data_IF_663683723278
#
_entry.id   IF_663683723278
#
_cell.length_a   1.000
_cell.length_b   1.000
_cell.length_c   1.000
_cell.angle_alpha   90.00
_cell.angle_beta   90.00
_cell.angle_gamma   90.00
#
_symmetry.space_group_name_H-M   'P 1'
#
loop_
_entity.id
_entity.type
_entity.pdbx_description
1 polymer ?
#
# COMPACT_ATOMS: atom_id res chain seq x y z
N UNK A 1 28.52 7.38 8.36
CA UNK A 1 27.54 7.42 9.15
C UNK A 1 27.67 5.78 10.28
N UNK A 2 28.13 5.79 11.05
CA UNK A 2 28.41 5.44 11.86
C UNK A 2 27.31 3.99 12.29
N UNK A 3 27.32 2.62 11.92
CA UNK A 3 25.79 2.19 11.76
C UNK A 3 25.32 1.22 13.40
N UNK A 4 26.82 1.15 14.10
CA UNK A 4 26.64 0.41 15.37
C UNK A 4 26.47 -1.32 15.13
N UNK A 5 26.42 -1.57 13.99
CA UNK A 5 26.39 -3.15 13.33
C UNK A 5 27.06 -3.30 12.37
N UNK A 6 27.40 -4.60 11.63
CA UNK A 6 28.20 -4.71 10.84
C UNK A 6 26.54 -5.33 9.80
N UNK A 7 26.15 -4.65 8.80
CA UNK A 7 24.68 -4.65 8.08
C UNK A 7 24.89 -6.61 6.99
N UNK A 8 26.30 -7.10 7.03
CA UNK A 8 26.71 -8.14 6.09
C UNK A 8 27.32 -9.10 6.74
N UNK A 9 27.40 -8.76 8.02
CA UNK A 9 27.75 -9.89 9.26
C UNK A 9 26.89 -11.43 9.01
N UNK A 10 26.15 -11.90 7.96
CA UNK A 10 25.97 -12.78 7.56
C UNK A 10 24.87 -12.19 6.22
N UNK A 11 24.90 -13.41 5.36
CA UNK A 11 24.21 -13.34 4.21
C UNK A 11 23.37 -14.51 3.51
N UNK A 12 23.91 -15.63 4.79
CA UNK A 12 23.53 -16.92 4.22
C UNK A 12 22.04 -17.23 4.14
N UNK A 13 21.16 -16.15 4.99
CA UNK A 13 19.72 -16.63 5.09
C UNK A 13 19.28 -15.37 3.75
N UNK A 14 19.86 -14.27 3.43
CA UNK A 14 19.48 -13.49 2.01
C UNK A 14 19.49 -14.67 1.11
N UNK A 15 20.60 -15.43 0.69
CA UNK A 15 20.40 -16.45 -0.59
C UNK A 15 19.16 -17.13 -0.37
N UNK A 16 18.93 -18.19 0.52
CA UNK A 16 18.08 -18.98 1.09
C UNK A 16 16.66 -18.17 0.93
N UNK A 17 16.33 -17.56 0.89
CA UNK A 17 15.41 -16.88 1.27
C UNK A 17 15.24 -15.95 -0.73
N UNK A 18 16.03 -15.24 -0.74
CA UNK A 18 16.18 -15.42 -2.51
C UNK A 18 15.48 -16.59 -3.56
N UNK A 19 15.96 -17.52 -3.03
CA UNK A 19 15.59 -18.99 -3.75
C UNK A 19 14.13 -19.59 -3.40
N UNK A 20 13.76 -19.08 -2.08
CA UNK A 20 12.61 -19.42 -1.77
C UNK A 20 11.69 -18.62 -1.83
N UNK A 21 11.99 -17.57 -2.55
CA UNK A 21 10.96 -16.30 -3.17
C UNK A 21 11.27 -16.29 -4.17
N UNK A 22 11.48 -16.88 -5.10
CA UNK A 22 11.70 -17.29 -6.29
C UNK A 22 10.40 -18.78 -6.84
N UNK A 23 10.83 -19.49 -5.89
CA UNK A 23 9.76 -20.98 -5.81
C UNK A 23 8.37 -20.25 -5.51
N UNK A 24 8.81 -19.53 -4.38
CA UNK A 24 7.36 -19.28 -3.83
C UNK A 24 6.06 -18.12 -4.76
N UNK A 25 7.07 -17.55 -5.56
CA UNK A 25 6.50 -16.60 -6.43
C UNK A 25 5.83 -17.16 -7.63
N UNK A 26 7.02 -18.37 -8.27
CA UNK A 26 6.38 -19.17 -9.30
C UNK A 26 4.92 -19.96 -9.25
N UNK A 27 4.78 -20.80 -7.54
CA UNK A 27 3.85 -21.01 -7.06
C UNK A 27 2.21 -20.00 -6.65
N UNK A 28 2.48 -19.24 -6.33
CA UNK A 28 1.85 -17.93 -6.25
C UNK A 28 0.78 -17.42 -7.46
N UNK A 29 1.91 -17.31 -8.67
CA UNK A 29 1.65 -16.57 -10.03
C UNK A 29 0.89 -17.68 -10.64
N UNK A 30 0.91 -19.18 -10.52
CA UNK A 30 -0.11 -20.26 -10.82
C UNK A 30 -1.35 -19.88 -10.36
N UNK A 31 -1.02 -19.70 -8.98
CA UNK A 31 -2.56 -19.93 -8.24
C UNK A 31 -3.78 -18.50 -8.76
N UNK A 32 -2.83 -17.32 -9.11
CA UNK A 32 -3.58 -15.89 -9.53
C UNK A 32 -3.43 -16.35 -10.78
N UNK A 33 -3.41 -16.82 -11.83
CA UNK A 33 -2.96 -16.83 -13.19
C UNK A 33 -2.06 -15.87 -13.88
N UNK A 34 -1.71 -15.43 -12.93
CA UNK A 34 0.12 -14.50 -13.45
C UNK A 34 1.09 -15.45 -14.36
N UNK A 35 1.61 -15.09 -15.76
CA UNK A 35 2.69 -15.92 -16.58
C UNK A 35 3.90 -15.38 -15.96
N UNK A 36 4.69 -17.21 -15.57
CA UNK A 36 5.45 -17.44 -15.11
C UNK A 36 6.78 -16.13 -15.49
N UNK A 37 6.67 -15.75 -16.48
CA UNK A 37 7.50 -15.23 -17.28
C UNK A 37 7.78 -13.52 -16.62
N UNK A 38 6.10 -12.99 -16.48
CA UNK A 38 6.12 -11.97 -16.00
C UNK A 38 6.34 -11.72 -14.31
N UNK A 39 5.96 -12.93 -13.81
CA UNK A 39 6.00 -12.85 -11.92
C UNK A 39 8.06 -12.96 -12.00
N UNK A 40 8.36 -13.98 -12.48
CA UNK A 40 10.31 -14.13 -12.82
C UNK A 40 9.97 -12.10 -13.09
N UNK A 41 10.39 -12.18 -14.07
CA UNK A 41 10.84 -10.58 -14.27
C UNK A 41 10.13 -9.29 -13.10
N UNK A 42 9.17 -9.42 -12.72
CA UNK A 42 8.71 -8.58 -11.53
C UNK A 42 9.48 -8.64 -10.24
N UNK A 43 9.73 -10.13 -9.81
CA UNK A 43 10.63 -10.55 -8.86
C UNK A 43 12.37 -9.76 -8.68
N UNK A 44 12.76 -10.21 -9.97
CA UNK A 44 14.35 -9.18 -10.21
C UNK A 44 14.18 -8.11 -10.10
N UNK A 45 13.42 -7.71 -10.90
CA UNK A 45 13.24 -5.70 -10.39
C UNK A 45 13.17 -5.36 -9.41
N UNK A 46 11.53 -5.94 -7.99
CA UNK A 46 11.62 -5.52 -7.45
C UNK A 46 12.82 -6.21 -5.97
N UNK A 47 13.72 -7.26 -6.14
CA UNK A 47 15.27 -7.69 -6.06
C UNK A 47 15.99 -6.64 -5.95
N UNK A 48 15.79 -5.96 -7.14
CA UNK A 48 17.02 -5.32 -7.77
C UNK A 48 16.92 -3.84 -6.86
N UNK A 49 15.23 -3.46 -6.95
CA UNK A 49 15.25 -1.95 -5.98
C UNK A 49 15.24 -2.13 -4.25
N UNK A 50 15.28 -3.25 -4.00
CA UNK A 50 15.64 -3.42 -2.88
C UNK A 50 16.80 -3.23 -2.27
N UNK A 51 17.65 -3.72 -3.29
CA UNK A 51 19.08 -3.37 -2.78
C UNK A 51 19.42 -2.41 -3.10
N UNK A 52 18.44 -1.19 -3.82
CA UNK A 52 18.89 0.03 -4.20
C UNK A 52 18.61 0.91 -3.01
N UNK A 53 17.26 0.55 -2.35
CA UNK A 53 17.01 1.21 -1.37
C UNK A 53 17.57 0.49 0.01
N UNK A 54 18.23 -0.43 0.04
CA UNK A 54 19.02 -0.97 0.67
C UNK A 54 20.35 0.14 1.11
N UNK A 55 20.86 0.08 -0.14
CA UNK A 55 22.08 0.93 -0.23
C UNK A 55 21.75 2.78 0.03
N UNK A 56 20.88 2.96 -0.68
CA UNK A 56 20.22 4.45 0.08
C UNK A 56 20.35 4.21 1.33
N UNK A 57 19.38 3.48 2.04
CA UNK A 57 19.16 3.44 3.58
C UNK A 57 21.04 3.77 4.22
N UNK A 58 21.76 2.94 3.96
CA UNK A 58 23.21 2.90 4.28
C UNK A 58 23.59 3.86 4.53
N UNK A 59 23.38 5.02 3.35
CA UNK A 59 23.82 6.55 3.05
C UNK A 59 23.32 7.36 3.42
N UNK A 60 22.22 7.16 3.52
CA UNK A 60 21.25 8.73 4.36
C UNK A 60 20.36 8.47 5.59
N UNK A 61 20.36 6.73 6.05
CA UNK A 61 19.86 6.60 6.81
C UNK A 61 18.45 6.16 6.99
N UNK A 62 17.24 5.80 7.82
CA UNK A 62 15.83 5.66 7.88
C UNK A 62 15.59 5.22 9.12
N UNK A 63 14.23 4.65 9.10
CA UNK A 63 13.19 3.82 9.79
C UNK A 63 13.78 2.37 10.01
N UNK A 64 14.56 2.02 8.87
CA UNK A 64 14.75 0.17 8.98
C UNK A 64 16.04 0.31 9.55
N UNK A 65 16.81 1.39 9.91
CA UNK A 65 18.38 0.95 10.51
C UNK A 65 17.46 1.41 12.37
N UNK A 66 16.74 2.19 12.23
CA UNK A 66 15.79 2.18 14.17
C UNK A 66 15.11 0.70 14.29
N UNK A 67 14.58 0.57 13.13
CA UNK A 67 13.86 -0.99 13.48
C UNK A 67 14.45 -2.29 14.30
N UNK A 68 16.14 -2.31 12.93
CA UNK A 68 16.68 -3.17 13.68
C UNK A 68 17.11 -3.24 15.01
N UNK A 69 18.24 -1.79 15.10
CA UNK A 69 18.51 -1.39 16.42
C UNK A 69 17.60 -2.06 17.32
N UNK A 70 16.60 -1.55 17.38
CA UNK A 70 15.11 -1.58 18.58
C UNK A 70 14.48 -3.09 19.22
N UNK A 71 14.99 -3.73 17.24
CA UNK A 71 14.59 -5.53 17.21
C UNK A 71 15.59 -6.23 18.10
N UNK A 72 17.10 -5.49 17.81
CA UNK A 72 18.39 -6.32 18.49
C UNK A 72 18.29 -6.06 20.14
N UNK A 73 17.75 -5.00 20.75
CA UNK A 73 17.74 -4.40 22.13
C UNK A 73 16.44 -5.16 22.74
N UNK A 74 15.59 -5.98 21.88
CA UNK A 74 14.66 -6.47 22.57
C UNK A 74 13.31 -5.85 23.68
N UNK A 75 13.37 -4.82 23.91
CA UNK A 75 13.23 -3.81 24.70
C UNK A 75 11.78 -2.94 24.49
N UNK A 76 10.91 -3.70 23.24
CA UNK A 76 9.65 -2.83 22.94
C UNK A 76 8.38 -4.30 23.32
N UNK A 77 7.29 -3.27 23.95
CA UNK A 77 6.17 -3.84 24.15
C UNK A 77 5.31 -4.10 23.06
N UNK A 78 4.62 -5.39 23.04
CA UNK A 78 3.62 -5.58 21.93
C UNK A 78 3.05 -4.60 22.34
N UNK A 79 2.53 -4.14 20.23
CA UNK A 79 1.09 -3.25 20.17
C UNK A 79 1.55 -3.40 18.62
N UNK A 80 0.26 -2.49 18.93
CA UNK A 80 0.38 -2.46 16.54
C UNK A 80 1.42 -1.31 15.94
N UNK A 81 1.59 -1.26 14.76
CA UNK A 81 2.13 -0.04 14.07
C UNK A 81 3.65 -0.34 14.14
N UNK A 82 4.58 0.52 14.50
CA UNK A 82 5.81 0.12 14.72
C UNK A 82 6.38 -1.22 15.74
N UNK A 83 5.79 -1.07 16.80
CA UNK A 83 6.11 -1.75 17.70
C UNK A 83 5.85 -3.02 17.32
N UNK A 84 4.68 -3.51 16.34
CA UNK A 84 4.75 -4.67 15.78
C UNK A 84 5.65 -5.50 14.85
N UNK A 85 6.19 -4.35 14.17
CA UNK A 85 7.46 -4.52 13.14
C UNK A 85 8.40 -4.94 13.51
N UNK A 86 8.97 -3.78 15.02
CA UNK A 86 9.97 -4.54 15.73
C UNK A 86 10.03 -5.97 16.39
N UNK A 87 9.04 -6.46 17.04
CA UNK A 87 9.12 -7.28 17.70
C UNK A 87 8.69 -8.89 16.57
N UNK A 88 8.94 -8.30 15.33
CA UNK A 88 8.19 -9.39 14.18
C UNK A 88 9.91 -9.49 13.88
N UNK A 89 10.26 -7.96 13.49
CA UNK A 89 11.84 -8.29 13.55
C UNK A 89 12.67 -8.95 14.54
N UNK A 90 12.56 -8.61 15.51
CA UNK A 90 13.15 -9.50 16.46
C UNK A 90 12.97 -10.64 16.76
N UNK A 91 12.11 -11.23 16.00
CA UNK A 91 12.04 -13.06 16.23
C UNK A 91 12.82 -13.37 15.18
N UNK A 92 13.06 -12.87 14.05
CA UNK A 92 14.16 -13.18 13.39
C UNK A 92 15.68 -12.97 13.46
N UNK A 93 15.71 -11.90 14.69
CA UNK A 93 17.16 -11.56 14.70
C UNK A 93 17.91 -12.01 15.68
N UNK A 94 16.76 -12.35 17.00
CA UNK A 94 17.31 -12.94 18.06
C UNK A 94 17.67 -14.47 17.94
N UNK A 95 16.53 -15.13 17.42
CA UNK A 95 16.18 -16.98 17.28
C UNK A 95 17.20 -16.94 16.20
N UNK A 96 16.60 -16.50 14.92
CA UNK A 96 17.19 -16.95 13.65
C UNK A 96 18.37 -16.38 12.87
N UNK A 97 19.01 -15.16 13.85
CA UNK A 97 20.44 -14.70 13.59
C UNK A 97 20.16 -13.97 12.49
N UNK A 98 19.24 -13.38 11.90
CA UNK A 98 19.52 -13.01 10.86
C UNK A 98 19.93 -11.16 10.67
N UNK A 99 20.59 -10.71 9.74
CA UNK A 99 21.55 -9.62 9.31
C UNK A 99 20.64 -8.81 9.10
N UNK A 100 21.19 -7.50 8.97
CA UNK A 100 20.08 -6.86 8.53
C UNK A 100 19.93 -6.60 7.05
N UNK A 101 20.71 -6.66 6.26
CA UNK A 101 20.67 -7.48 4.54
C UNK A 101 19.30 -8.65 4.49
N UNK A 102 19.62 -9.73 5.03
CA UNK A 102 18.67 -10.90 5.56
C UNK A 102 17.38 -9.95 5.92
N UNK A 103 17.04 -9.43 6.99
CA UNK A 103 15.71 -9.10 6.97
C UNK A 103 15.53 -7.93 5.58
N UNK A 104 16.06 -7.34 5.03
CA UNK A 104 15.55 -6.49 3.61
C UNK A 104 15.15 -7.78 2.80
N UNK A 105 15.51 -8.86 2.68
CA UNK A 105 15.25 -9.82 1.19
C UNK A 105 14.55 -10.40 2.09
N UNK A 106 13.72 -10.77 3.08
CA UNK A 106 12.27 -11.04 3.91
C UNK A 106 11.50 -10.15 3.45
N UNK A 107 11.69 -8.79 3.78
CA UNK A 107 10.87 -8.11 3.79
C UNK A 107 10.21 -7.54 2.35
N UNK A 108 11.23 -7.60 1.36
CA UNK A 108 11.30 -7.72 0.00
C UNK A 108 10.59 -8.91 -0.83
N UNK A 109 10.39 -10.00 0.24
CA UNK A 109 9.22 -11.18 -0.27
C UNK A 109 7.75 -10.77 0.16
N UNK A 110 7.99 -9.85 1.40
CA UNK A 110 6.05 -9.62 1.88
C UNK A 110 5.65 -8.72 0.32
N UNK A 111 6.44 -7.62 0.35
CA UNK A 111 6.30 -6.19 -0.55
C UNK A 111 6.06 -6.86 -1.56
N UNK A 112 6.65 -7.88 -2.23
CA UNK A 112 6.43 -8.25 -3.63
C UNK A 112 5.19 -9.40 -4.05
N UNK A 113 4.85 -9.98 -2.99
CA UNK A 113 3.46 -10.38 -2.77
C UNK A 113 2.45 -9.67 -2.67
N UNK A 114 2.37 -8.43 -2.64
CA UNK A 114 1.40 -7.18 -2.71
C UNK A 114 1.61 -6.88 -4.12
N UNK A 115 2.84 -6.64 -4.39
CA UNK A 115 3.00 -6.37 -6.67
C UNK A 115 2.54 -7.66 -6.95
N UNK A 116 2.63 -8.76 -6.45
CA UNK A 116 1.88 -9.73 -7.55
C UNK A 116 0.59 -9.98 -7.60
N UNK A 117 0.15 -9.63 -6.60
CA UNK A 117 -1.99 -9.48 -6.05
C UNK A 117 -2.16 -8.27 -6.90
N UNK A 118 -1.38 -6.96 -6.72
CA UNK A 118 -1.37 -5.52 -7.50
C UNK A 118 -1.48 -6.34 -8.68
N UNK A 119 -0.48 -6.59 -9.94
CA UNK A 119 -0.56 -7.24 -10.72
C UNK A 119 -1.57 -7.79 -11.64
N UNK A 120 -1.89 -9.12 -10.89
CA UNK A 120 -2.86 -10.05 -11.13
C UNK A 120 -4.32 -8.78 -11.38
N UNK A 121 -4.03 -7.71 -10.56
CA UNK A 121 -5.60 -6.88 -10.15
C UNK A 121 -5.65 -6.32 -11.80
N UNK A 122 -4.69 -5.21 -12.21
CA UNK A 122 -4.13 -4.93 -13.11
C UNK A 122 -4.33 -5.62 -14.54
N UNK A 123 -3.55 -6.94 -14.89
CA UNK A 123 -4.03 -7.55 -15.95
C UNK A 123 -5.15 -8.39 -16.23
N UNK A 124 -5.66 -8.08 -14.98
CA UNK A 124 -7.21 -8.48 -15.02
C UNK A 124 -8.34 -7.55 -15.87
N UNK A 125 -8.10 -5.78 -15.43
CA UNK A 125 -8.60 -4.98 -16.13
C UNK A 125 -8.45 -4.64 -17.54
N UNK A 126 -6.96 -5.06 -17.53
CA UNK A 126 -6.58 -4.44 -19.29
C UNK A 126 -6.58 -5.78 -20.04
N UNK A 127 -6.74 -6.83 -19.61
CA UNK A 127 -6.77 -8.52 -20.42
C UNK A 127 -8.20 -8.00 -21.74
N UNK A 128 -9.23 -7.40 -21.74
CA UNK A 128 -10.02 -6.91 -23.20
C UNK A 128 -9.35 -6.00 -23.64
N UNK A 129 -8.78 -5.03 -23.54
CA UNK A 129 -8.48 -3.76 -23.97
C UNK A 129 -7.29 -3.82 -25.30
N UNK A 130 -7.36 -2.55 -25.88
CA UNK A 130 -6.61 -2.64 -26.82
C UNK A 130 -4.99 -2.57 -26.62
N UNK A 131 -3.85 -3.33 -27.12
CA UNK A 131 -2.56 -3.21 -26.82
C UNK A 131 -1.78 -2.12 -26.24
N UNK A 132 -2.23 -0.46 -27.18
CA UNK A 132 -1.76 0.47 -26.48
C UNK A 132 -2.33 0.93 -25.21
N UNK A 133 -3.65 0.47 -24.61
CA UNK A 133 -3.71 0.65 -23.28
C UNK A 133 -3.23 -0.60 -22.27
N UNK A 134 -3.30 -1.67 -22.98
CA UNK A 134 -2.85 -3.21 -22.49
C UNK A 134 -0.64 -2.55 -21.69
N UNK A 135 -0.27 -1.99 -22.93
CA UNK A 135 1.30 -1.45 -22.90
C UNK A 135 1.15 -0.37 -21.43
N UNK A 136 0.41 0.60 -21.40
CA UNK A 136 0.00 1.97 -20.82
C UNK A 136 -0.44 0.81 -19.07
N UNK A 137 -1.30 0.23 -19.32
CA UNK A 137 -1.30 -0.70 -17.97
C UNK A 137 -0.37 -1.12 -17.25
N UNK A 138 0.47 -1.65 -18.40
CA UNK A 138 1.19 -2.71 -17.41
C UNK A 138 2.43 -1.39 -17.07
N UNK A 139 2.51 -0.33 -17.57
CA UNK A 139 3.65 0.30 -16.72
C UNK A 139 3.85 0.06 -15.43
N UNK A 140 2.76 0.05 -14.81
CA UNK A 140 2.07 0.92 -13.35
C UNK A 140 2.62 -0.57 -12.51
N UNK A 141 2.99 -1.17 -13.16
CA UNK A 141 3.45 -2.73 -11.60
C UNK A 141 4.56 -2.72 -12.04
N UNK A 142 5.88 -2.27 -13.21
CA UNK A 142 7.17 -1.75 -13.12
C UNK A 142 7.50 -0.38 -12.65
N UNK A 143 6.71 0.55 -12.31
CA UNK A 143 6.87 1.93 -11.85
C UNK A 143 8.00 1.57 -10.69
N UNK A 144 9.36 2.64 -10.69
CA UNK A 144 10.34 2.32 -9.81
C UNK A 144 9.93 2.68 -8.13
N UNK A 145 8.76 3.77 -7.84
CA UNK A 145 8.35 4.06 -6.80
C UNK A 145 7.97 2.77 -5.92
N UNK A 146 7.16 2.08 -6.92
CA UNK A 146 6.13 0.96 -6.07
C UNK A 146 7.53 0.08 -5.67
N UNK A 147 8.34 -0.42 -6.51
CA UNK A 147 9.06 -1.56 -6.30
C UNK A 147 10.35 -1.24 -4.78
N UNK A 148 10.70 0.40 -4.98
CA UNK A 148 11.20 0.83 -3.94
C UNK A 148 11.10 1.15 -3.04
N UNK A 149 9.86 1.60 -2.32
CA UNK A 149 9.21 1.77 -1.33
C UNK A 149 8.64 0.44 -0.76
N UNK A 150 8.07 -0.36 -1.11
CA UNK A 150 7.38 -1.86 -0.84
C UNK A 150 8.47 -2.62 -0.30
N UNK A 151 9.24 -2.59 -0.69
CA UNK A 151 10.71 -3.73 -0.73
C UNK A 151 11.76 -3.86 0.66
N UNK A 152 11.72 -3.03 1.40
CA UNK A 152 12.56 -2.55 2.57
C UNK A 152 12.19 -3.39 3.97
N UNK A 153 12.74 -3.23 4.62
CA UNK A 153 12.16 -3.58 6.39
C UNK A 153 11.36 -2.86 6.43
N UNK A 154 10.06 -2.88 7.19
CA UNK A 154 9.57 -1.60 7.45
C UNK A 154 7.90 -2.02 7.40
N UNK A 155 6.95 -0.85 7.38
CA UNK A 155 5.45 -0.95 7.69
C UNK A 155 5.56 -1.66 6.20
N UNK A 156 6.05 -0.55 5.14
CA UNK A 156 5.35 -0.18 3.80
C UNK A 156 5.16 -1.66 2.89
N UNK A 157 5.97 -2.66 3.41
CA UNK A 157 6.20 -3.98 2.54
C UNK A 157 4.85 -4.47 2.87
N UNK A 158 4.62 -4.83 4.03
CA UNK A 158 3.90 -5.70 4.80
C UNK A 158 2.22 -4.76 4.33
N UNK A 159 2.28 -3.45 4.57
CA UNK A 159 1.28 -2.45 4.28
C UNK A 159 0.27 -2.98 2.73
N UNK A 160 1.21 -3.26 1.60
CA UNK A 160 1.49 -3.24 0.44
C UNK A 160 0.98 -4.61 0.33
N UNK A 161 1.55 -5.47 0.81
CA UNK A 161 1.13 -6.68 0.44
C UNK A 161 -0.37 -6.46 1.12
N UNK A 162 -0.58 -5.97 2.26
CA UNK A 162 -2.36 -6.41 2.91
C UNK A 162 -3.01 -5.48 1.47
N UNK A 163 -2.70 -4.27 0.89
CA UNK A 163 -3.27 -3.71 0.06
C UNK A 163 -3.63 -4.30 -1.46
N UNK A 164 -2.21 -4.87 -2.13
CA UNK A 164 -2.63 -6.16 -2.47
C UNK A 164 -3.35 -7.11 -3.07
N UNK A 165 -3.71 -7.72 -1.47
CA UNK A 165 -4.54 -9.23 -1.24
C UNK A 165 -5.76 -8.23 -1.20
N UNK A 166 -6.42 -7.21 -0.78
CA UNK A 166 -7.53 -6.09 -0.58
C UNK A 166 -7.93 -6.15 -2.11
N UNK A 167 -7.39 -5.63 -2.84
CA UNK A 167 -7.79 -5.37 -4.28
C UNK A 167 -7.93 -6.28 -4.98
N UNK A 168 -7.12 -7.57 -5.27
CA UNK A 168 -7.39 -8.67 -5.50
C UNK A 168 -8.65 -9.59 -4.98
N UNK A 169 -8.60 -9.49 -3.92
CA UNK A 169 -9.79 -10.50 -3.21
C UNK A 169 -11.07 -9.35 -3.68
N UNK A 170 -11.48 -7.95 -3.77
CA UNK A 170 -12.46 -7.37 -3.40
C UNK A 170 -12.64 -7.88 -5.32
N UNK A 171 -12.20 -8.35 -6.26
CA UNK A 171 -12.55 -8.48 -7.28
C UNK A 171 -13.61 -9.64 -7.46
N UNK A 172 -13.72 -10.78 -6.38
CA UNK A 172 -14.01 -11.65 -6.17
C UNK A 172 -14.49 -11.75 -5.26
N UNK A 173 -14.77 -11.21 -4.05
CA UNK A 173 -15.07 -11.52 -2.99
C UNK A 173 -15.91 -12.36 -2.53
N UNK A 174 -16.47 -13.34 -3.23
CA UNK A 174 -17.30 -14.09 -2.79
C UNK A 174 -16.47 -15.73 -2.68
N UNK A 175 -15.21 -15.51 -3.62
CA UNK A 175 -14.48 -17.07 -3.42
C UNK A 175 -12.89 -16.56 -3.00
N UNK A 176 -12.50 -15.25 -2.66
CA UNK A 176 -12.04 -14.49 -2.40
C UNK A 176 -11.96 -14.02 -0.73
N UNK A 177 -13.23 -14.10 -0.34
CA UNK A 177 -13.12 -13.73 1.11
C UNK A 177 -12.53 -13.57 2.12
N UNK A 178 -11.62 -14.91 2.43
CA UNK A 178 -10.12 -15.29 2.99
C UNK A 178 -9.35 -13.79 2.95
N UNK A 179 -8.69 -13.57 1.54
CA UNK A 179 -7.54 -12.58 1.25
C UNK A 179 -8.09 -11.40 1.70
N UNK A 180 -9.35 -10.69 1.67
CA UNK A 180 -10.08 -9.76 1.97
C UNK A 180 -9.67 -9.55 4.07
N UNK A 181 -10.81 -10.89 4.88
CA UNK A 181 -10.05 -10.70 5.70
C UNK A 181 -8.20 -10.85 6.63
N UNK A 182 -7.59 -11.39 5.29
CA UNK A 182 -5.90 -11.57 5.93
C UNK A 182 -5.61 -10.28 5.75
N UNK A 183 -6.13 -9.55 4.64
CA UNK A 183 -5.71 -8.22 4.20
C UNK A 183 -5.68 -7.24 5.48
N UNK A 184 -7.19 -7.16 6.05
CA UNK A 184 -7.26 -6.26 7.10
C UNK A 184 -6.63 -6.77 8.42
N UNK A 185 -6.63 -8.20 8.89
CA UNK A 185 -5.71 -8.44 9.77
C UNK A 185 -4.27 -7.61 10.13
N UNK A 186 -3.45 -7.84 8.52
CA UNK A 186 -2.50 -7.88 8.53
C UNK A 186 -1.83 -5.66 8.22
N UNK A 187 -2.98 -5.36 7.67
CA UNK A 187 -2.97 -3.79 8.01
C UNK A 187 -3.79 -3.66 9.10
N UNK A 188 -4.31 -4.18 10.00
CA UNK A 188 -4.51 -3.57 11.39
C UNK A 188 -2.97 -4.27 11.89
N UNK A 189 -2.42 -5.05 12.33
CA UNK A 189 -0.91 -5.31 12.42
C UNK A 189 0.16 -3.73 12.42
N UNK A 190 -0.06 -3.34 11.24
CA UNK A 190 0.79 -2.53 11.04
C UNK A 190 0.73 -1.11 10.83
N UNK A 191 -0.36 -0.66 10.28
CA UNK A 191 -1.39 0.61 10.20
C UNK A 191 -3.02 0.75 10.71
N UNK A 192 -3.33 0.61 12.08
CA UNK A 192 -4.55 0.28 12.14
C UNK A 192 -5.43 1.47 11.83
N UNK A 193 -5.22 2.85 11.95
CA UNK A 193 -5.98 3.66 11.32
C UNK A 193 -6.11 3.36 9.89
N UNK A 194 -5.65 2.75 9.05
CA UNK A 194 -6.07 2.32 7.52
C UNK A 194 -6.59 1.34 7.65
N UNK A 195 -6.82 -0.22 8.47
CA UNK A 195 -7.37 -1.21 8.82
C UNK A 195 -8.39 -1.06 8.77
N UNK A 196 -8.93 -0.11 9.85
CA UNK A 196 -10.25 0.57 10.06
C UNK A 196 -11.23 0.56 8.79
N UNK A 197 -10.46 2.27 8.06
CA UNK A 197 -11.04 2.34 6.48
C UNK A 197 -11.39 1.26 5.75
N UNK A 198 -10.13 0.40 5.55
CA UNK A 198 -10.86 -0.72 4.81
C UNK A 198 -11.74 -1.14 5.24
N UNK A 199 -11.88 -1.83 6.41
CA UNK A 199 -12.79 -2.36 6.85
C UNK A 199 -13.92 -1.92 6.67
N UNK A 200 -14.36 -0.53 7.34
CA UNK A 200 -15.49 0.18 7.29
C UNK A 200 -16.07 0.07 5.69
N UNK A 201 -15.10 0.22 4.67
CA UNK A 201 -15.25 1.06 3.15
C UNK A 201 -15.75 -0.32 3.01
N UNK A 202 -15.28 -2.09 3.46
CA UNK A 202 -15.95 -2.69 2.76
C UNK A 202 -17.10 -3.22 3.50
N UNK A 203 -17.88 -2.76 4.40
CA UNK A 203 -18.62 -3.07 4.99
C UNK A 203 -19.71 -2.41 4.64
N UNK A 204 -19.71 -0.82 4.24
CA UNK A 204 -20.62 0.39 3.59
C UNK A 204 -20.62 -0.08 2.05
N UNK A 205 -19.74 -1.00 1.47
CA UNK A 205 -20.32 -1.44 0.26
C UNK A 205 -21.08 -2.31 0.04
N UNK A 206 -21.32 -3.20 1.13
CA UNK A 206 -22.08 -4.45 1.05
C UNK A 206 -23.52 -3.69 1.47
N UNK A 207 -23.54 -3.09 2.59
CA UNK A 207 -25.11 -2.42 2.94
C UNK A 207 -25.45 -1.44 1.81
N UNK A 208 -24.53 -0.89 0.97
CA UNK A 208 -25.43 -0.34 0.09
C UNK A 208 -25.68 -0.98 -1.25
N UNK A 209 -25.27 -2.50 -1.60
CA UNK A 209 -25.33 -2.72 -2.71
C UNK A 209 -26.58 -3.37 -2.47
N UNK A 210 -27.59 -3.02 -3.46
CA UNK A 210 -29.00 -3.26 -3.88
C UNK A 210 -29.32 -5.25 -3.64
N UNK A 211 -27.96 -5.43 -4.24
CA UNK A 211 -28.32 -7.05 -4.34
C UNK A 211 -28.24 -7.90 -3.12
N UNK A 212 -27.51 -7.53 -2.04
CA UNK A 212 -27.59 -7.94 -0.96
C UNK A 212 -28.44 -7.68 0.12
N UNK A 213 -28.99 -8.79 0.85
CA UNK A 213 -30.58 -9.22 1.36
C UNK A 213 -30.81 -8.07 2.53
N UNK A 214 -31.76 -7.72 3.02
CA UNK A 214 -31.79 -7.08 4.01
C UNK A 214 -31.46 -7.50 5.25
N UNK A 215 -31.31 -8.36 5.90
CA UNK A 215 -30.87 -9.01 6.87
C UNK A 215 -29.52 -9.26 6.79
N UNK A 216 -28.99 -9.26 6.05
CA UNK A 216 -27.41 -9.31 5.48
C UNK A 216 -26.93 -8.06 5.63
N UNK A 217 -27.59 -7.08 5.44
CA UNK A 217 -27.32 -5.68 5.69
C UNK A 217 -27.19 -4.98 7.04
N UNK A 218 -28.16 -5.50 7.95
CA UNK A 218 -28.71 -4.95 9.12
C UNK A 218 -27.60 -5.75 9.95
N UNK A 219 -27.09 -7.06 9.63
CA UNK A 219 -26.07 -7.93 10.37
C UNK A 219 -24.85 -7.45 10.14
N UNK A 220 -24.36 -6.89 8.82
CA UNK A 220 -23.01 -5.99 8.79
C UNK A 220 -23.48 -4.51 9.34
N UNK A 221 -24.41 -4.28 9.29
CA UNK A 221 -24.00 -3.03 10.12
C UNK A 221 -23.89 -3.07 11.60
N UNK A 222 -24.72 -3.77 12.48
CA UNK A 222 -24.29 -4.38 13.60
C UNK A 222 -23.11 -5.04 13.99
N UNK A 223 -22.36 -5.16 13.14
CA UNK A 223 -20.83 -6.16 12.73
C UNK A 223 -19.99 -4.81 12.89
N UNK A 224 -20.56 -3.38 12.07
CA UNK A 224 -19.88 -2.53 11.55
C UNK A 224 -19.74 -1.53 13.21
N UNK A 225 -21.03 -1.54 13.57
CA UNK A 225 -21.27 -0.70 14.77
C UNK A 225 -19.75 -1.40 16.16
N UNK A 226 -20.44 -2.47 16.58
CA UNK A 226 -19.56 -3.35 17.49
C UNK A 226 -18.08 -2.68 17.13
N UNK A 227 -17.70 -3.22 15.74
CA UNK A 227 -16.02 -3.26 15.30
C UNK A 227 -15.83 -1.88 15.68
N UNK A 228 -16.66 -0.57 15.40
CA UNK A 228 -16.32 0.78 15.23
C UNK A 228 -15.79 1.11 17.03
N UNK A 229 -17.16 0.68 17.41
CA UNK A 229 -16.45 0.57 19.49
C UNK A 229 -15.88 -0.14 19.68
N UNK A 230 -15.16 -1.20 19.53
CA UNK A 230 -14.19 -1.86 19.76
C UNK A 230 -12.55 -0.70 19.63
N UNK A 231 -12.73 -0.83 18.08
CA UNK A 231 -11.77 -0.12 17.24
C UNK A 231 -11.48 1.32 17.48
N UNK A 232 -12.17 2.34 18.13
CA UNK A 232 -11.96 3.18 18.07
C UNK A 232 -10.56 3.53 19.39
N UNK A 233 -11.40 3.23 20.55
CA UNK A 233 -10.38 3.50 21.55
C UNK A 233 -8.55 2.80 21.07
N UNK A 234 -8.50 1.89 20.11
CA UNK A 234 -7.17 1.32 20.15
C UNK A 234 -6.81 2.33 18.91
N UNK A 235 -7.93 2.99 18.50
CA UNK A 235 -6.84 4.24 16.90
C UNK A 235 -6.79 5.19 17.86
N UNK A 236 -7.43 5.91 18.94
CA UNK A 236 -7.79 7.01 20.11
C UNK A 236 -5.99 6.52 20.67
N UNK A 237 -5.38 5.30 21.21
CA UNK A 237 -4.30 5.12 22.13
C UNK A 237 -3.11 5.23 20.97
N UNK A 238 -3.36 4.56 19.40
CA UNK A 238 -2.23 4.52 18.41
C UNK A 238 -1.90 5.51 18.03
N UNK A 239 -3.64 6.35 17.97
CA UNK A 239 -2.92 8.05 17.35
C UNK A 239 -1.92 8.97 18.41
N UNK A 240 -2.70 8.53 19.61
CA UNK A 240 -2.25 9.70 20.55
C UNK A 240 -2.83 10.58 20.81
N UNK A 241 -4.34 10.10 20.64
CA UNK A 241 -5.61 10.88 21.13
C UNK A 241 -5.52 10.62 22.61
N UNK A 242 -6.47 11.51 23.70
CA UNK A 242 -7.05 11.12 24.95
C UNK A 242 -8.17 10.79 24.60
N UNK A 243 -8.56 9.86 25.87
CA UNK A 243 -10.26 9.49 25.68
C UNK A 243 -11.32 10.43 26.21
N UNK A 244 -12.20 10.56 25.06
CA UNK A 244 -13.00 11.57 25.22
C UNK A 244 -12.83 12.79 24.12
N UNK A 245 -11.77 12.55 23.52
CA UNK A 245 -11.67 13.15 22.26
C UNK A 245 -12.41 13.94 21.48
N UNK A 246 -13.26 15.18 21.43
CA UNK A 246 -14.00 16.27 20.50
C UNK A 246 -13.39 16.21 19.52
N UNK A 247 -14.42 17.29 18.63
CA UNK A 247 -13.42 17.51 17.13
C UNK A 247 -12.47 18.72 17.03
N UNK A 248 -12.31 19.15 18.13
CA UNK A 248 -11.11 20.18 18.39
C UNK A 248 -9.75 19.24 18.75
N UNK A 249 -9.86 18.39 19.56
CA UNK A 249 -9.24 17.75 19.84
C UNK A 249 -8.44 16.86 18.32
N UNK A 250 -9.34 16.37 17.68
CA UNK A 250 -8.61 15.75 16.26
C UNK A 250 -8.14 16.89 15.32
N UNK A 251 -8.53 18.18 15.49
CA UNK A 251 -7.64 19.57 14.61
C UNK A 251 -6.19 19.59 15.14
N UNK A 252 -6.69 19.55 16.72
CA UNK A 252 -4.94 19.16 17.70
C UNK A 252 -3.95 18.12 16.96
N UNK A 253 -4.92 17.08 16.90
CA UNK A 253 -4.05 15.83 16.32
C UNK A 253 -3.38 16.21 14.83
N UNK A 254 -4.63 16.50 14.04
CA UNK A 254 -4.18 16.84 12.66
C UNK A 254 -2.84 17.18 12.70
N UNK A 255 -2.72 19.00 13.31
CA UNK A 255 -1.99 20.07 13.62
C UNK A 255 -0.63 19.62 14.22
N UNK A 256 -0.71 18.87 15.35
CA UNK A 256 0.66 18.08 15.83
C UNK A 256 1.52 16.88 14.76
N UNK A 257 0.29 16.31 14.24
CA UNK A 257 1.17 15.54 12.93
C UNK A 257 1.64 16.17 12.05
N UNK A 258 0.77 17.29 11.86
CA UNK A 258 1.48 18.35 10.68
C UNK A 258 3.69 18.91 11.32
N UNK A 259 2.96 19.26 12.51
CA UNK A 259 4.26 19.75 12.64
C UNK A 259 5.38 18.69 13.65
N UNK A 260 5.12 17.56 13.81
CA UNK A 260 6.17 16.58 13.75
C UNK A 260 6.81 16.07 11.74
N UNK A 261 6.15 16.14 10.91
CA UNK A 261 6.85 15.58 9.85
C UNK A 261 7.48 16.82 9.31
N UNK A 262 6.93 18.56 9.34
CA UNK A 262 7.65 19.82 9.44
C UNK A 262 9.26 19.76 9.85
N UNK A 263 9.55 19.25 9.97
CA UNK A 263 11.25 18.54 10.25
C UNK A 263 12.31 17.91 9.23
N UNK A 264 12.71 18.45 8.14
CA UNK A 264 12.88 18.09 7.43
C UNK A 264 13.15 18.66 5.85
N UNK A 265 13.85 18.18 4.81
CA UNK A 265 14.08 18.88 3.53
C UNK A 265 13.15 18.44 2.37
N UNK A 266 12.15 17.93 2.81
CA UNK A 266 11.16 17.13 2.01
C UNK A 266 9.61 17.68 3.05
N UNK A 267 9.69 18.29 3.78
CA UNK A 267 8.78 19.23 4.22
C UNK A 267 8.24 20.11 3.36
N UNK A 268 6.69 20.47 3.70
CA UNK A 268 5.61 21.46 2.72
C UNK A 268 4.83 21.91 4.22
N UNK A 269 4.24 23.22 4.11
CA UNK A 269 3.41 23.65 4.72
C UNK A 269 2.29 23.58 4.04
N UNK A 270 1.08 22.36 4.66
CA UNK A 270 -0.18 22.15 4.41
C UNK A 270 -0.84 22.84 4.96
N UNK A 271 -0.85 23.53 6.00
CA UNK A 271 -1.69 23.91 7.07
C UNK A 271 -2.55 24.73 6.41
N UNK A 272 -1.66 25.67 5.42
CA UNK A 272 -2.71 26.58 4.60
C UNK A 272 -3.13 26.47 3.56
N UNK A 273 -2.95 25.13 3.15
CA UNK A 273 -4.17 24.46 1.96
C UNK A 273 -5.55 23.95 2.00
N UNK A 274 -6.37 24.20 1.20
CA UNK A 274 -7.56 23.57 1.35
C UNK A 274 -7.50 22.10 1.07
N UNK A 275 -8.35 21.56 1.48
CA UNK A 275 -8.51 20.11 1.66
C UNK A 275 -8.21 19.29 0.49
N UNK A 276 -8.96 19.89 -0.83
CA UNK A 276 -8.56 19.25 -2.39
C UNK A 276 -7.20 19.71 -2.39
N UNK A 277 -6.65 20.68 -2.19
CA UNK A 277 -5.12 20.95 -2.27
C UNK A 277 -4.36 20.06 -1.51
N UNK A 278 -4.42 19.90 -0.46
CA UNK A 278 -3.93 18.83 0.43
C UNK A 278 -3.87 17.28 -0.53
N UNK A 279 -5.17 17.23 -0.90
CA UNK A 279 -5.12 15.69 -1.76
C UNK A 279 -4.29 15.69 -2.97
N UNK A 280 -4.70 16.76 -3.79
CA UNK A 280 -3.83 16.86 -4.48
C UNK A 280 -2.37 17.13 -4.70
N UNK A 281 -1.86 17.64 -3.86
CA UNK A 281 -0.20 17.76 -3.33
C UNK A 281 -0.01 16.34 -2.75
N UNK A 282 -0.49 15.58 -1.86
CA UNK A 282 -0.07 14.21 -1.69
C UNK A 282 -0.17 12.85 -2.64
N UNK A 283 -1.08 13.25 -4.06
CA UNK A 283 -0.96 12.15 -4.49
C UNK A 283 0.06 12.42 -5.93
N UNK A 284 0.38 13.87 -6.40
CA UNK A 284 1.18 13.91 -7.07
C UNK A 284 2.39 14.54 -7.13
N UNK A 285 2.91 15.60 -5.96
CA UNK A 285 3.87 15.95 -5.52
C UNK A 285 4.66 14.72 -5.10
N UNK A 286 5.86 14.73 -5.30
CA UNK A 286 7.04 16.09 -5.90
C UNK A 286 6.44 16.33 -7.35
N UNK A 287 6.58 17.19 -8.22
CA UNK A 287 7.34 17.64 -9.33
C UNK A 287 8.31 17.42 -10.05
N UNK A 288 9.02 16.82 -11.41
CA UNK A 288 10.29 17.57 -11.60
C UNK A 288 10.89 18.41 -11.28
N UNK A 289 10.57 19.83 -11.56
CA UNK A 289 10.64 20.86 -11.00
C UNK A 289 11.21 20.86 -9.30
N UNK A 290 10.51 20.08 -8.73
CA UNK A 290 10.64 20.52 -7.08
C UNK A 290 11.51 19.19 -6.60
N UNK A 291 11.99 18.55 -7.58
CA UNK A 291 12.97 17.00 -7.29
C UNK A 291 14.21 17.66 -6.80
N UNK A 292 14.62 17.69 -5.41
CA UNK A 292 16.17 18.03 -5.08
C UNK A 292 16.55 16.76 -4.88
N UNK A 293 16.68 15.38 -5.23
CA UNK A 293 17.69 14.14 -5.05
C UNK A 293 17.04 13.63 -6.53
N UNK A 294 17.78 12.24 -6.84
CA UNK A 294 17.68 11.72 -7.64
C UNK A 294 16.54 10.63 -7.45
N UNK A 295 15.86 10.57 -6.51
CA UNK A 295 15.40 9.63 -5.48
C UNK A 295 14.01 10.60 -5.80
N UNK A 296 13.83 11.76 -5.38
CA UNK A 296 12.88 12.36 -5.95
C UNK A 296 12.28 12.49 -6.77
N UNK A 297 13.64 13.03 -8.11
CA UNK A 297 13.02 13.12 -9.77
C UNK A 297 12.59 11.56 -10.44
N UNK A 298 13.17 10.36 -9.84
CA UNK A 298 12.72 9.09 -9.98
C UNK A 298 10.60 9.04 -9.98
N UNK A 299 10.68 9.34 -8.15
CA UNK A 299 8.78 9.59 -7.90
C UNK A 299 8.35 10.68 -8.73
N UNK A 300 8.80 11.76 -9.51
CA UNK A 300 8.36 12.52 -10.17
C UNK A 300 7.67 12.28 -11.24
N UNK A 301 8.45 11.04 -11.90
CA UNK A 301 8.27 10.60 -13.53
C UNK A 301 7.16 9.68 -12.96
N UNK A 302 7.00 9.12 -11.90
CA UNK A 302 6.13 8.25 -11.43
C UNK A 302 4.60 9.02 -11.74
N UNK A 303 4.54 10.33 -10.75
CA UNK A 303 3.59 10.90 -11.00
C UNK A 303 3.27 11.38 -12.08
N UNK A 304 3.92 11.62 -12.52
CA UNK A 304 3.49 12.43 -14.40
C UNK A 304 2.96 11.26 -15.23
N UNK A 305 3.52 10.05 -14.84
CA UNK A 305 2.60 9.22 -15.50
C UNK A 305 1.13 9.16 -14.71
N UNK A 306 1.09 8.68 -13.26
CA UNK A 306 -0.04 8.90 -12.51
C UNK A 306 -0.71 9.88 -13.16
N UNK A 307 -0.62 11.60 -13.22
CA UNK A 307 -1.28 12.39 -13.34
C UNK A 307 -1.82 11.64 -15.00
N UNK A 308 -1.35 11.49 -15.66
CA UNK A 308 -1.63 11.17 -17.43
C UNK A 308 -2.97 9.93 -17.39
N UNK A 309 -3.08 9.40 -16.43
CA UNK A 309 -3.32 7.86 -15.88
C UNK A 309 -4.71 8.74 -15.63
N UNK A 310 -4.92 9.56 -14.62
CA UNK A 310 -5.54 10.61 -13.86
C UNK A 310 -6.51 11.36 -14.95
N UNK A 311 -5.87 11.99 -15.75
CA UNK A 311 -6.38 12.91 -16.93
C UNK A 311 -7.10 11.31 -18.03
N UNK A 312 -6.79 10.83 -18.51
CA UNK A 312 -7.22 9.66 -19.33
C UNK A 312 -8.17 9.17 -18.86
N UNK A 313 -8.68 8.52 -17.60
CA UNK A 313 -9.65 8.08 -16.59
C UNK A 313 -10.45 9.00 -16.55
N UNK A 314 -10.47 10.27 -16.19
CA UNK A 314 -11.52 11.08 -15.74
C UNK A 314 -11.90 11.10 -17.39
N UNK A 315 -11.87 11.61 -18.44
CA UNK A 315 -11.94 11.72 -20.37
C UNK A 315 -12.95 10.31 -20.50
N UNK A 316 -11.98 9.35 -20.27
CA UNK A 316 -13.08 8.21 -20.67
C UNK A 316 -14.66 7.41 -19.40
N UNK A 317 -14.11 7.74 -18.51
CA UNK A 317 -16.01 7.76 -17.48
C UNK A 317 -16.41 9.11 -17.81
N UNK A 318 -16.21 10.30 -18.53
CA UNK A 318 -17.12 11.02 -18.96
C UNK A 318 -17.74 10.90 -20.31
N UNK A 319 -17.01 10.15 -20.90
CA UNK A 319 -17.68 9.23 -22.43
C UNK A 319 -18.22 8.16 -21.93
N UNK A 320 -18.79 8.09 -20.80
CA UNK A 320 -19.36 7.13 -19.94
C UNK A 320 -18.86 5.36 -20.37
N UNK A 321 -17.84 5.40 -20.56
CA UNK A 321 -17.57 4.03 -21.16
C UNK A 321 -17.48 3.11 -19.76
N UNK A 322 -17.89 1.66 -19.67
CA UNK A 322 -18.34 0.86 -19.25
C UNK A 322 -16.98 0.08 -18.62
N UNK A 323 -17.01 0.40 -17.57
CA UNK A 323 -16.23 -0.75 -17.31
C UNK A 323 -15.76 -2.20 -17.49
N UNK A 324 -14.31 -2.48 -17.42
CA UNK A 324 -14.15 -3.58 -18.26
C UNK A 324 -14.46 -5.01 -16.66
N UNK A 325 -14.35 -4.44 -15.76
CA UNK A 325 -14.94 -5.35 -14.41
C UNK A 325 -15.77 -4.22 -13.25
N UNK A 326 -16.58 -4.89 -12.94
CA UNK A 326 -17.48 -4.15 -12.30
C UNK A 326 -18.29 -4.87 -11.01
N UNK A 327 -16.96 -5.47 -10.56
CA UNK A 327 -17.25 -6.19 -9.10
C UNK A 327 -16.61 -5.24 -8.28
N UNK A 328 -17.76 -4.83 -7.04
CA UNK A 328 -17.25 -4.55 -6.05
C UNK A 328 -16.92 -2.92 -5.95
N UNK A 329 -16.85 -2.16 -6.83
CA UNK A 329 -16.64 -0.91 -7.17
C UNK A 329 -16.19 0.40 -6.51
N UNK A 330 -17.59 0.21 -5.77
CA UNK A 330 -18.22 1.11 -4.71
C UNK A 330 -17.03 0.81 -2.94
N UNK A 331 -17.00 0.06 -3.07
CA UNK A 331 -16.15 -0.56 -2.07
C UNK A 331 -14.21 0.20 -2.26
N UNK A 332 -13.89 -0.13 -3.64
CA UNK A 332 -12.76 0.67 -4.21
C UNK A 332 -12.49 1.86 -4.18
N UNK A 333 -13.92 2.46 -4.32
CA UNK A 333 -13.77 4.14 -4.20
C UNK A 333 -13.94 4.75 -2.86
N UNK A 334 -14.78 4.14 -2.48
CA UNK A 334 -14.72 3.93 -0.57
C UNK A 334 -13.35 4.14 -0.15
N UNK A 335 -12.75 3.25 -0.26
CA UNK A 335 -11.63 3.06 0.59
C UNK A 335 -10.49 4.24 0.23
N UNK A 336 -10.11 4.35 -1.08
CA UNK A 336 -9.49 5.29 -1.88
C UNK A 336 -9.42 7.01 -1.46
N UNK A 337 -11.08 7.23 -0.97
CA UNK A 337 -11.46 8.17 -0.98
C UNK A 337 -11.13 8.48 0.78
N UNK A 338 -11.96 7.45 1.38
CA UNK A 338 -11.47 8.25 3.17
C UNK A 338 -9.81 8.02 3.65
N UNK A 339 -9.44 6.61 2.58
CA UNK A 339 -7.85 6.95 3.13
C UNK A 339 -7.15 8.16 2.56
N UNK A 340 -7.33 8.64 1.17
CA UNK A 340 -6.64 9.62 0.62
C UNK A 340 -7.19 10.86 1.38
N UNK A 341 -8.16 11.23 1.84
CA UNK A 341 -8.91 12.58 2.89
C UNK A 341 -8.12 11.97 4.29
N UNK A 342 -8.02 11.13 4.88
CA UNK A 342 -6.92 10.80 6.30
C UNK A 342 -5.62 11.30 5.82
N UNK A 343 -4.94 10.59 4.81
CA UNK A 343 -2.84 10.70 4.72
C UNK A 343 -3.27 12.22 4.09
N UNK A 344 -3.60 12.89 3.46
CA UNK A 344 -3.50 14.50 2.86
C UNK A 344 -3.78 14.66 3.88
N UNK A 345 -4.35 14.88 4.85
CA UNK A 345 -4.45 15.69 5.85
C UNK A 345 -3.72 15.43 6.65
N UNK A 346 -2.80 14.87 7.25
CA UNK A 346 -2.44 14.19 7.88
C UNK A 346 -0.71 14.26 7.71
N UNK A 347 -0.44 14.33 6.39
CA UNK A 347 1.31 14.06 5.72
C UNK A 347 1.74 15.29 5.70
N UNK A 348 2.48 16.16 6.11
CA UNK A 348 3.13 17.32 5.45
C UNK A 348 4.27 17.14 5.43
N UNK A 349 4.95 15.99 4.85
CA UNK A 349 6.58 15.66 4.36
C UNK A 349 5.95 14.51 2.84
N UNK A 350 6.40 14.96 1.70
CA UNK A 350 6.83 14.42 0.44
C UNK A 350 7.44 13.32 0.20
N UNK A 351 8.26 13.19 1.52
CA UNK A 351 9.10 11.89 1.22
C UNK A 351 8.04 10.40 1.92
N UNK A 352 7.80 11.34 3.12
CA UNK A 352 6.40 10.22 3.67
C UNK A 352 5.04 10.15 2.97
N UNK A 353 4.13 11.54 2.22
CA UNK A 353 3.99 10.87 1.08
C UNK A 353 4.26 9.86 0.14
N UNK A 354 5.34 10.17 -0.56
CA UNK A 354 5.70 9.06 -1.67
C UNK A 354 5.75 7.58 -1.42
N UNK A 355 5.57 7.79 0.19
CA UNK A 355 5.85 6.08 0.49
C UNK A 355 4.34 5.63 0.85
N UNK A 356 3.89 6.04 1.29
CA UNK A 356 2.43 5.91 1.77
C UNK A 356 1.33 5.76 1.07
N UNK A 357 1.29 6.87 0.12
CA UNK A 357 0.08 6.77 -1.00
C UNK A 357 0.38 5.43 -2.17
N UNK A 358 1.26 4.61 -1.66
CA UNK A 358 0.92 3.17 -2.32
C UNK A 358 -0.06 1.94 -1.85
N UNK A 359 -0.53 2.36 -0.35
CA UNK A 359 -1.42 1.89 0.50
C UNK A 359 -2.75 1.73 -0.42
N UNK A 360 -3.18 3.19 -0.96
CA UNK A 360 -4.29 3.85 -1.85
C UNK A 360 -4.00 3.46 -3.24
N UNK A 361 -3.14 3.88 -3.89
CA UNK A 361 -2.79 3.97 -5.78
C UNK A 361 -3.54 2.82 -5.85
N UNK A 362 -3.17 1.71 -5.72
CA UNK A 362 -3.47 0.76 -6.77
C UNK A 362 -5.23 0.44 -6.87
N UNK A 363 -5.54 1.00 -5.74
CA UNK A 363 -7.09 0.72 -5.70
C UNK A 363 -7.89 1.96 -7.01
N UNK A 364 -6.74 2.98 -7.04
CA UNK A 364 -6.85 4.03 -7.95
C UNK A 364 -6.82 3.61 -9.35
N UNK A 365 -5.67 3.05 -9.42
CA UNK A 365 -4.95 2.89 -10.74
C UNK A 365 -5.68 1.60 -11.45
N UNK A 366 -6.25 0.37 -10.31
CA UNK A 366 -7.20 -0.52 -10.67
C UNK A 366 -8.46 0.21 -11.60
N UNK A 367 -9.02 1.17 -10.88
CA UNK A 367 -10.58 1.70 -11.14
C UNK A 367 -10.25 2.38 -12.81
N UNK A 368 -8.98 3.23 -12.88
CA UNK A 368 -9.13 4.89 -13.89
C UNK A 368 -8.61 3.15 -15.09
N UNK A 369 -7.45 2.22 -15.08
CA UNK A 369 -7.64 1.13 -16.13
C UNK A 369 -8.24 0.63 -16.68
N UNK A 370 -9.54 0.21 -15.81
CA UNK A 370 -11.07 -0.27 -15.94
C UNK A 370 -11.48 0.04 -17.08
N UNK A 371 -11.70 1.72 -16.69
CA UNK A 371 -12.52 2.40 -17.81
C UNK A 371 -11.64 2.82 -19.26
N UNK A 372 -10.38 2.87 -19.50
CA UNK A 372 -9.49 3.53 -20.37
C UNK A 372 -9.90 2.54 -21.79
N UNK A 373 -10.09 3.11 -22.49
CA UNK A 373 -10.42 2.14 -23.89
C UNK A 373 -11.61 1.91 -24.18
N UNK A 374 -11.83 1.54 -25.12
CA UNK A 374 -13.17 0.54 -25.61
C UNK A 374 -12.95 -1.07 -25.23
N UNK A 375 -13.25 -1.79 -24.75
CA UNK A 375 -13.41 -3.18 -24.38
C UNK A 375 -13.92 -4.10 -25.84
N UNK A 376 -12.59 -4.66 -26.22
CA UNK A 376 -12.50 -5.13 -28.11
C UNK A 376 -13.22 -6.33 -27.86
N UNK A 377 -13.30 -7.39 -27.04
CA UNK A 377 -13.80 -8.75 -26.55
C UNK A 377 -15.15 -8.23 -25.64
N UNK A 378 -15.97 -8.74 -26.48
CA UNK A 378 -17.50 -9.14 -25.81
C UNK A 378 -17.31 -10.07 -24.96
N UNK A 379 -17.10 -9.81 -24.05
CA UNK A 379 -16.76 -11.35 -22.74
C UNK A 379 -17.93 -12.38 -23.13
N UNK A 380 -16.91 -13.66 -23.83
CA UNK A 380 -17.97 -14.53 -23.67
C UNK A 380 -18.11 -14.90 -22.36
N UNK A 381 -19.51 -15.19 -21.95
CA UNK A 381 -19.83 -16.14 -20.36
C UNK A 381 -18.80 -16.83 -20.20
N UNK A 382 -17.96 -17.10 -19.58
CA UNK A 382 -17.12 -17.83 -18.68
C UNK A 382 -18.09 -18.07 -18.03
N UNK A 383 -18.77 -19.60 -18.71
CA UNK A 383 -19.60 -20.60 -17.68
C UNK A 383 -19.97 -21.07 -16.64
#
# INVERSE_FOLDING_TARGET
MYLGFDPFESFYWSMFLFIIGIILSLKISKIIGINYKLSSSLYFWHILLCFVYFFYVLSNGGDAISYFRWAVDNNVNLNFGTAFVINFTAFFVNYLKFSFIDLFVLYNFFGYVGVLFFAASIIQAIKVKKLPYRLFGLLFIFLPSVSFWTSALGKDSLAFMATGMALWGALNYKNRKWLIILSIFLMLLVRPHIAFVLLISFILSLILDKKVSFYTRIFMGSIASIVSIVMLPVIINYVGLEEGSGIDDVSDYVDKRQSYNAGGGSSIDISSMSLPMQMLTYLFRPLPFEAHSIFALLASFDNIILILLVLMGFYFIFKKNKPSIESNRLFLWLYFYLSLIILASTTANLGIAMRQKWMILPFLIFLLLSVIGNNELKIEKIK
#
